data_IF_536183447175
#
_entry.id   IF_536183447175
#
_cell.length_a   1.000
_cell.length_b   1.000
_cell.length_c   1.000
_cell.angle_alpha   90.00
_cell.angle_beta   90.00
_cell.angle_gamma   90.00
#
_symmetry.space_group_name_H-M   'P 1'
#
loop_
_entity.id
_entity.type
_entity.pdbx_description
1 polymer ?
#
# COMPACT_ATOMS: atom_id res chain seq x y z
N UNK A 1 19.42 11.25 3.19
CA UNK A 1 19.35 9.97 4.16
C UNK A 1 20.17 8.89 3.83
N UNK A 2 20.01 8.48 2.82
CA UNK A 2 21.16 7.11 2.07
C UNK A 2 22.72 7.65 2.30
N UNK A 3 22.93 8.48 1.89
CA UNK A 3 24.57 9.21 1.19
C UNK A 3 24.92 9.71 3.02
N UNK A 4 24.24 9.98 4.04
CA UNK A 4 24.52 10.15 5.43
C UNK A 4 25.32 9.08 6.30
N UNK A 5 24.44 7.83 5.38
CA UNK A 5 25.07 6.38 6.44
C UNK A 5 26.24 6.00 5.47
N UNK A 6 26.83 6.38 4.57
CA UNK A 6 27.76 6.16 3.99
C UNK A 6 27.40 5.49 2.67
N UNK A 7 26.09 5.34 1.87
CA UNK A 7 25.56 4.58 0.84
C UNK A 7 25.40 5.24 -0.47
N UNK A 8 25.79 5.24 -1.35
CA UNK A 8 25.72 5.32 -2.44
C UNK A 8 24.73 4.47 -3.26
N UNK A 9 23.32 4.65 -2.63
CA UNK A 9 21.91 4.09 -3.79
C UNK A 9 21.25 4.73 -4.51
N UNK A 10 20.76 3.81 -5.70
CA UNK A 10 20.54 4.64 -6.59
C UNK A 10 18.74 3.56 -6.86
N UNK A 11 17.96 4.41 -6.88
CA UNK A 11 16.51 4.19 -7.03
C UNK A 11 15.98 3.85 -8.34
N UNK A 12 15.75 2.51 -8.46
CA UNK A 12 14.73 2.45 -9.70
C UNK A 12 13.54 2.44 -9.86
N UNK A 13 12.76 2.95 -10.47
CA UNK A 13 11.64 2.94 -10.68
C UNK A 13 10.72 1.68 -11.18
N UNK A 14 9.82 0.96 -11.04
CA UNK A 14 9.15 -0.02 -11.88
C UNK A 14 8.04 0.30 -12.32
N UNK A 15 7.15 -0.24 -12.95
CA UNK A 15 6.16 0.28 -13.82
C UNK A 15 4.76 -0.33 -13.12
N UNK A 16 5.23 -1.31 -12.42
CA UNK A 16 3.91 -1.94 -11.67
C UNK A 16 4.79 -2.98 -10.54
N UNK A 17 3.87 -3.66 -9.78
CA UNK A 17 4.02 -4.22 -8.15
C UNK A 17 4.84 -5.59 -8.75
N UNK A 18 4.44 -6.46 -9.87
CA UNK A 18 4.74 -7.89 -10.71
C UNK A 18 6.27 -7.63 -11.02
N UNK A 19 6.75 -6.37 -11.70
CA UNK A 19 8.13 -6.18 -11.94
C UNK A 19 8.96 -5.86 -10.68
N UNK A 20 8.63 -5.09 -9.67
CA UNK A 20 9.25 -5.08 -8.46
C UNK A 20 9.73 -6.39 -7.71
N UNK A 21 8.75 -7.42 -7.70
CA UNK A 21 8.90 -9.05 -6.87
C UNK A 21 9.80 -8.94 -8.32
N UNK A 22 9.89 -9.65 -9.35
CA UNK A 22 10.67 -10.04 -10.19
C UNK A 22 12.52 -9.66 -10.30
N UNK A 23 12.33 -8.43 -10.07
CA UNK A 23 13.54 -7.92 -9.83
C UNK A 23 14.18 -8.07 -8.85
N UNK A 24 13.27 -7.99 -7.80
CA UNK A 24 13.93 -8.75 -6.33
C UNK A 24 14.06 -9.98 -5.76
N UNK A 25 13.47 -10.93 -6.63
CA UNK A 25 13.80 -12.32 -7.12
C UNK A 25 14.80 -12.56 -7.70
N UNK A 26 15.00 -12.17 -8.72
CA UNK A 26 16.43 -12.22 -9.88
C UNK A 26 17.21 -11.37 -9.35
N UNK A 27 17.34 -11.11 -8.18
CA UNK A 27 18.32 -10.01 -7.51
C UNK A 27 18.95 -8.72 -8.53
N UNK A 28 18.10 -8.09 -9.56
CA UNK A 28 18.41 -6.80 -10.19
C UNK A 28 18.12 -5.63 -9.37
N UNK A 29 17.65 -5.95 -8.12
CA UNK A 29 17.89 -4.77 -7.10
C UNK A 29 18.25 -5.44 -5.57
N UNK A 30 18.74 -4.58 -4.84
CA UNK A 30 19.10 -5.12 -3.84
C UNK A 30 18.23 -5.33 -2.33
N UNK A 31 17.70 -4.28 -2.57
CA UNK A 31 15.97 -4.08 -1.76
C UNK A 31 14.67 -3.69 -2.46
N UNK A 32 13.99 -3.43 -1.63
CA UNK A 32 12.78 -2.93 -2.35
C UNK A 32 11.66 -2.39 -1.53
N UNK A 33 10.94 -1.08 -1.69
CA UNK A 33 9.80 -0.40 -1.64
C UNK A 33 9.04 -1.79 -1.70
N UNK A 34 8.36 -2.32 -0.71
CA UNK A 34 7.06 -3.13 -1.65
C UNK A 34 6.00 -3.39 -0.83
N UNK A 35 4.61 -3.69 -1.17
CA UNK A 35 3.25 -3.84 -0.74
C UNK A 35 3.38 -4.85 0.74
N UNK A 36 3.32 -4.36 2.10
CA UNK A 36 3.49 -5.54 3.18
C UNK A 36 3.50 -6.74 2.72
N UNK A 37 2.48 -7.36 2.16
CA UNK A 37 2.00 -8.81 2.02
C UNK A 37 2.91 -9.43 0.89
N UNK A 38 3.52 -8.40 0.19
CA UNK A 38 4.78 -8.79 -0.64
C UNK A 38 6.19 -9.88 -0.57
N UNK A 39 6.32 -9.59 0.46
CA UNK A 39 7.64 -10.48 1.30
C UNK A 39 7.25 -11.11 1.73
N UNK A 40 6.18 -11.23 2.71
CA UNK A 40 5.21 -12.80 3.41
C UNK A 40 5.12 -13.83 1.74
N UNK A 41 4.30 -13.11 0.84
CA UNK A 41 4.16 -14.07 -0.28
C UNK A 41 5.27 -14.87 -0.98
N UNK A 42 6.53 -13.74 -0.92
CA UNK A 42 7.22 -14.13 -1.53
C UNK A 42 8.05 -15.18 -0.82
N UNK A 43 8.33 -15.41 0.58
CA UNK A 43 8.87 -16.37 1.36
C UNK A 43 7.83 -17.55 1.24
N UNK A 44 7.32 -17.55 1.13
CA UNK A 44 5.98 -18.90 1.28
C UNK A 44 5.61 -19.06 0.07
N UNK A 45 6.28 -19.04 -1.04
CA UNK A 45 5.92 -18.87 -2.37
C UNK A 45 4.46 -18.91 -3.34
N UNK A 46 4.10 -18.02 -2.64
CA UNK A 46 2.35 -17.37 -3.18
C UNK A 46 3.06 -16.41 -4.00
N UNK A 47 2.12 -16.99 -5.71
CA UNK A 47 2.12 -16.46 -6.72
C UNK A 47 4.09 -15.85 -7.60
N UNK A 48 4.77 -16.68 -6.76
CA UNK A 48 6.32 -16.86 -7.33
C UNK A 48 7.37 -17.93 -6.64
N UNK A 49 8.20 -18.63 -7.36
CA UNK A 49 8.59 -19.31 -6.39
C UNK A 49 9.18 -18.75 -5.09
N UNK A 50 9.51 -19.60 -4.17
CA UNK A 50 9.64 -19.26 -2.74
C UNK A 50 11.68 -18.76 -2.97
N UNK A 51 11.46 -17.24 -1.85
CA UNK A 51 12.70 -16.89 -1.66
C UNK A 51 12.54 -16.38 -0.11
N UNK A 52 13.66 -16.43 0.72
CA UNK A 52 13.38 -16.01 2.28
C UNK A 52 13.46 -14.73 2.10
N UNK A 53 12.44 -13.44 2.12
CA UNK A 53 12.58 -12.04 2.48
C UNK A 53 12.11 -11.63 4.16
N UNK A 54 13.36 -10.72 4.12
CA UNK A 54 12.98 -10.29 5.55
C UNK A 54 12.29 -8.74 5.06
N UNK A 55 11.34 -9.00 6.65
CA UNK A 55 10.64 -7.35 6.03
C UNK A 55 11.09 -6.45 7.35
N UNK A 56 11.99 -5.59 7.43
CA UNK A 56 12.93 -5.13 8.72
C UNK A 56 11.99 -3.73 9.18
N UNK A 57 11.60 -2.86 8.38
CA UNK A 57 10.65 -2.03 8.61
C UNK A 57 9.65 -1.87 7.93
N UNK A 58 8.34 -1.76 8.31
CA UNK A 58 7.48 -0.93 7.71
C UNK A 58 7.65 0.74 7.41
N UNK A 59 7.40 0.93 6.00
CA UNK A 59 7.31 2.10 5.36
C UNK A 59 6.59 3.03 5.84
N UNK A 60 5.14 2.60 5.61
CA UNK A 60 4.27 3.62 6.20
C UNK A 60 2.99 2.64 6.65
N UNK A 61 2.41 3.26 7.54
CA UNK A 61 0.81 2.72 7.97
C UNK A 61 -0.60 3.71 7.96
N UNK A 62 -1.84 2.87 7.44
CA UNK A 62 -2.81 3.42 6.78
C UNK A 62 -2.38 3.74 5.09
N UNK A 63 -2.91 5.14 5.00
CA UNK A 63 -2.51 5.88 3.38
C UNK A 63 -3.69 5.55 2.49
N UNK A 64 -4.54 4.79 2.32
CA UNK A 64 -5.23 3.93 1.40
C UNK A 64 -6.81 4.24 1.81
N UNK A 65 -7.90 4.28 0.38
CA UNK A 65 -9.50 4.64 0.99
C UNK A 65 -9.56 3.21 -0.16
N UNK A 66 -10.72 3.40 0.00
CA UNK A 66 -12.20 2.82 -0.48
C UNK A 66 -12.54 4.34 -1.27
N UNK A 67 -12.01 4.29 -2.96
CA UNK A 67 -12.91 5.91 -3.80
C UNK A 67 -13.60 5.16 -4.39
N UNK A 68 -15.18 5.64 -4.59
CA UNK A 68 -15.92 5.30 -5.54
C UNK A 68 -15.87 6.26 -6.66
N UNK A 69 -16.82 6.21 -7.78
CA UNK A 69 -17.48 7.16 -8.73
C UNK A 69 -18.31 7.63 -8.66
N UNK A 70 -17.80 8.90 -8.91
CA UNK A 70 -18.91 10.08 -8.39
C UNK A 70 -20.77 9.37 -8.38
N UNK A 71 -20.89 8.46 -9.71
CA UNK A 71 -22.60 8.05 -9.63
C UNK A 71 -22.98 7.28 -8.49
N UNK A 72 -21.69 6.99 -8.25
CA UNK A 72 -22.32 6.18 -6.45
C UNK A 72 -22.43 7.02 -5.10
N UNK A 73 -23.13 8.28 -4.92
CA UNK A 73 -23.16 9.18 -3.99
C UNK A 73 -23.95 8.14 -2.73
N UNK A 74 -24.79 7.97 -3.57
CA UNK A 74 -25.72 6.80 -2.86
C UNK A 74 -25.31 5.91 -2.07
N UNK A 75 -24.16 4.99 -2.02
CA UNK A 75 -23.99 4.22 -1.57
C UNK A 75 -23.80 4.48 0.18
N UNK A 76 -23.59 3.57 1.08
CA UNK A 76 -23.79 3.35 2.26
C UNK A 76 -23.01 2.54 2.96
N UNK A 77 -23.25 1.29 2.69
CA UNK A 77 -22.61 -0.22 3.01
C UNK A 77 -21.98 -0.81 2.25
N UNK A 78 -21.11 -2.15 2.68
CA UNK A 78 -20.55 -2.74 1.27
C UNK A 78 -21.73 -3.50 0.70
N UNK A 79 -22.99 -3.65 1.31
CA UNK A 79 -24.10 -4.20 0.46
C UNK A 79 -24.49 -3.76 -0.64
N UNK A 80 -24.58 -2.52 -0.59
CA UNK A 80 -24.81 -1.59 -2.22
C UNK A 80 -23.88 -2.12 -2.93
N UNK A 81 -22.35 -2.43 -2.59
CA UNK A 81 -21.88 -2.31 -3.67
C UNK A 81 -21.56 -3.75 -4.56
N UNK A 82 -23.28 -4.87 -4.31
CA UNK A 82 -22.90 -5.67 -5.13
C UNK A 82 -22.90 -5.40 -6.71
N UNK A 83 -22.52 -6.15 -7.78
CA UNK A 83 -22.25 -6.27 -9.00
C UNK A 83 -20.88 -5.01 -9.50
N UNK A 84 -20.64 -4.48 -8.25
CA UNK A 84 -19.42 -3.55 -8.58
C UNK A 84 -18.13 -3.95 -9.45
N UNK A 85 -17.39 -3.76 -9.80
CA UNK A 85 -16.07 -3.16 -10.51
C UNK A 85 -15.03 -2.88 -10.03
N UNK A 86 -14.62 -3.57 -9.20
CA UNK A 86 -13.56 -2.97 -8.23
C UNK A 86 -11.81 -2.80 -8.93
N UNK A 87 -10.74 -2.37 -8.99
CA UNK A 87 -9.31 -1.98 -8.85
C UNK A 87 -8.96 -2.32 -7.66
N UNK A 88 -7.42 -3.12 -7.64
CA UNK A 88 -6.23 -3.13 -6.71
C UNK A 88 -4.84 -2.93 -6.99
N UNK A 89 -3.92 -2.62 -6.67
CA UNK A 89 -2.08 -2.35 -7.00
C UNK A 89 -2.30 -3.94 -7.52
N UNK A 90 -2.08 -4.76 -6.92
CA UNK A 90 -1.69 -6.14 -6.76
C UNK A 90 -2.63 -7.09 -5.82
N UNK A 91 -2.45 -8.29 -6.37
CA UNK A 91 -3.30 -9.50 -5.62
C UNK A 91 -2.62 -9.77 -4.28
N UNK A 92 -1.38 -9.70 -4.08
CA UNK A 92 -0.46 -9.58 -2.95
C UNK A 92 -0.48 -8.03 -1.96
N UNK A 93 -1.50 -7.52 -1.87
CA UNK A 93 -1.59 -6.17 -1.20
C UNK A 93 -2.25 -6.08 -0.13
N UNK A 94 -2.24 -5.27 0.52
CA UNK A 94 -3.13 -4.47 1.48
C UNK A 94 -4.45 -4.23 1.01
N UNK A 95 -4.39 -3.52 -0.18
CA UNK A 95 -5.50 -3.30 -0.60
C UNK A 95 -6.55 -4.12 -1.49
N UNK A 96 -5.92 -5.14 -1.49
CA UNK A 96 -6.70 -6.06 -1.65
C UNK A 96 -7.28 -6.73 -0.53
N UNK A 97 -6.90 -7.50 0.33
CA UNK A 97 -6.84 -7.64 1.84
C UNK A 97 -8.32 -6.89 2.35
N UNK A 98 -7.95 -5.70 2.50
CA UNK A 98 -8.83 -4.68 3.44
C UNK A 98 -10.01 -4.37 2.47
N UNK A 99 -10.25 -4.69 1.33
CA UNK A 99 -11.12 -4.27 0.27
C UNK A 99 -12.08 -5.86 0.23
N UNK A 100 -11.31 -6.98 0.37
CA UNK A 100 -12.04 -8.52 0.49
C UNK A 100 -12.87 -8.58 1.86
N UNK A 101 -11.99 -8.26 2.73
CA UNK A 101 -12.15 -8.12 4.31
C UNK A 101 -13.73 -7.25 4.44
N UNK A 102 -13.17 -5.77 3.93
CA UNK A 102 -14.67 -5.22 3.90
C UNK A 102 -15.22 -5.18 3.68
N UNK A 103 -16.29 -5.91 2.20
CA UNK A 103 -16.53 -6.29 1.21
C UNK A 103 -17.26 -7.51 2.19
N UNK A 104 -16.62 -8.62 2.73
CA UNK A 104 -17.03 -9.96 3.26
C UNK A 104 -17.86 -9.46 4.59
N UNK A 105 -17.56 -8.94 5.78
CA UNK A 105 -18.43 -8.44 6.72
C UNK A 105 -19.25 -7.90 6.61
N UNK A 106 -19.43 -6.85 5.32
CA UNK A 106 -20.30 -6.47 5.00
C UNK A 106 -21.53 -7.37 4.50
N UNK A 107 -21.41 -8.75 4.42
CA UNK A 107 -22.19 -9.92 3.88
C UNK A 107 -22.09 -9.71 2.41
N UNK A 108 -21.27 -8.95 1.58
CA UNK A 108 -20.90 -9.62 0.13
C UNK A 108 -19.62 -10.07 0.05
N UNK A 109 -19.54 -11.10 -1.19
CA UNK A 109 -18.78 -12.19 -1.16
C UNK A 109 -17.65 -11.68 -2.34
N UNK A 110 -16.52 -11.33 -1.89
CA UNK A 110 -15.45 -10.70 -3.02
C UNK A 110 -15.14 -11.45 -4.27
N UNK A 111 -15.62 -12.83 -4.24
CA UNK A 111 -15.42 -13.25 -5.54
C UNK A 111 -16.33 -13.69 -6.32
N UNK A 112 -18.04 -13.54 -5.98
CA UNK A 112 -18.88 -13.79 -6.47
C UNK A 112 -20.17 -12.98 -6.88
N UNK A 113 -19.46 -11.66 -5.92
CA UNK A 113 -21.10 -10.68 -5.72
C UNK A 113 -20.40 -9.66 -6.88
N UNK A 114 -18.86 -9.56 -6.53
CA UNK A 114 -18.25 -8.26 -6.92
C UNK A 114 -16.87 -8.57 -8.05
N UNK A 115 -16.40 -7.59 -9.08
CA UNK A 115 -15.14 -8.00 -9.52
C UNK A 115 -14.64 -7.47 -9.10
N UNK A 116 -13.42 -7.64 -8.99
CA UNK A 116 -11.78 -7.28 -8.54
C UNK A 116 -11.01 -7.48 -9.57
N UNK A 117 -10.11 -6.43 -9.93
CA UNK A 117 -8.47 -6.74 -11.13
C UNK A 117 -7.60 -5.68 -10.41
N UNK A 118 -6.35 -6.44 -10.92
CA UNK A 118 -5.33 -6.09 -10.76
C UNK A 118 -4.97 -4.61 -12.00
N UNK A 119 -5.29 -3.38 -11.60
CA UNK A 119 -4.57 -2.02 -12.10
C UNK A 119 -3.53 -1.53 -11.64
N UNK A 120 -2.80 -0.56 -12.85
CA UNK A 120 -1.19 -0.25 -11.80
C UNK A 120 -1.81 0.61 -11.36
N UNK A 121 -1.69 1.62 -9.88
CA UNK A 121 -1.97 2.81 -9.12
C UNK A 121 -2.32 4.10 -10.28
N UNK A 122 -1.33 4.55 -11.15
CA UNK A 122 -1.20 5.90 -11.82
C UNK A 122 -2.14 5.73 -13.30
N UNK A 123 -2.83 4.28 -13.34
CA UNK A 123 -4.14 3.62 -13.90
C UNK A 123 -5.48 3.80 -13.80
N UNK A 124 -5.13 4.62 -12.26
CA UNK A 124 -6.61 4.02 -11.94
C UNK A 124 -7.69 4.86 -12.27
N UNK A 125 -6.95 5.98 -11.98
CA UNK A 125 -7.97 7.63 -11.51
C UNK A 125 -8.61 7.80 -13.10
N UNK A 126 -7.74 7.66 -14.25
CA UNK A 126 -8.20 7.32 -15.59
C UNK A 126 -9.32 5.99 -15.83
N UNK A 127 -9.31 4.84 -15.16
CA UNK A 127 -10.29 3.94 -15.45
C UNK A 127 -11.33 4.46 -14.63
N UNK A 128 -11.25 5.05 -13.42
CA UNK A 128 -13.06 5.33 -12.83
C UNK A 128 -13.18 6.59 -13.73
N UNK A 129 -12.72 7.56 -14.02
CA UNK A 129 -13.17 8.57 -14.63
C UNK A 129 -13.72 8.52 -16.04
N UNK A 130 -13.23 7.26 -16.40
CA UNK A 130 -13.99 6.40 -18.01
C UNK A 130 -15.22 5.57 -17.54
N UNK A 131 -15.55 5.39 -16.17
CA UNK A 131 -16.61 4.30 -16.40
C UNK A 131 -16.31 2.82 -15.95
N UNK A 132 -14.91 2.52 -16.73
CA UNK A 132 -14.41 1.18 -16.15
C UNK A 132 -14.81 0.49 -15.23
N UNK A 133 -14.57 0.82 -14.07
CA UNK A 133 -14.85 0.94 -12.77
C UNK A 133 -15.13 1.58 -12.25
N UNK A 134 -16.29 0.87 -10.99
CA UNK A 134 -17.16 1.28 -10.08
C UNK A 134 -16.48 1.98 -8.75
N UNK A 135 -15.32 1.74 -8.66
CA UNK A 135 -14.51 2.19 -7.34
C UNK A 135 -12.77 1.29 -7.45
N UNK A 136 -12.40 1.45 -6.38
CA UNK A 136 -11.24 1.27 -6.30
C UNK A 136 -10.68 1.24 -4.63
N UNK A 137 -9.80 0.28 -3.99
CA UNK A 137 -9.06 0.64 -3.15
C UNK A 137 -7.65 0.63 -3.65
N UNK A 138 -6.90 1.70 -3.16
CA UNK A 138 -5.87 2.27 -3.76
C UNK A 138 -4.91 3.20 -2.87
N UNK A 139 -3.43 3.31 -3.10
CA UNK A 139 -2.41 3.86 -2.17
C UNK A 139 -2.79 5.13 -2.55
N UNK A 140 -2.69 6.17 -1.57
CA UNK A 140 -2.38 7.33 -1.41
C UNK A 140 -1.08 7.95 -2.42
N UNK A 141 -1.09 8.60 -3.51
CA UNK A 141 -2.23 9.94 -3.14
C UNK A 141 -3.18 9.79 -4.54
N UNK A 142 -3.49 8.47 -4.82
CA UNK A 142 -4.37 8.20 -5.95
C UNK A 142 -5.87 8.27 -5.80
N UNK A 143 -6.13 8.22 -4.78
CA UNK A 143 -7.37 8.56 -3.98
C UNK A 143 -7.44 10.20 -3.92
N UNK A 144 -6.81 10.68 -2.80
CA UNK A 144 -6.92 12.53 -3.25
C UNK A 144 -7.15 12.88 -4.73
N UNK A 145 -6.43 12.15 -5.75
CA UNK A 145 -6.24 12.42 -7.19
C UNK A 145 -7.64 12.28 -8.20
N UNK A 146 -8.29 11.45 -7.73
CA UNK A 146 -9.75 11.28 -8.48
C UNK A 146 -11.01 12.41 -7.67
N UNK A 147 -10.60 12.62 -6.57
CA UNK A 147 -11.16 14.37 -6.12
C UNK A 147 -10.67 14.81 -6.74
N UNK A 148 -9.56 15.11 -6.89
CA UNK A 148 -8.90 16.80 -7.29
C UNK A 148 -9.49 16.66 -8.84
N UNK A 149 -9.84 15.58 -9.70
CA UNK A 149 -10.19 15.43 -11.02
C UNK A 149 -11.51 15.56 -10.99
N UNK A 150 -11.97 15.45 -9.91
CA UNK A 150 -13.88 15.11 -10.09
C UNK A 150 -13.94 13.70 -10.81
N UNK A 151 -13.40 12.87 -10.12
CA UNK A 151 -13.83 11.48 -10.91
C UNK A 151 -14.24 10.87 -9.74
N UNK A 152 -13.99 10.93 -8.52
CA UNK A 152 -14.76 9.97 -7.83
C UNK A 152 -14.61 10.91 -6.03
N UNK A 153 -15.08 10.30 -4.93
CA UNK A 153 -15.15 10.70 -3.82
C UNK A 153 -14.47 9.58 -3.04
N UNK A 154 -13.62 9.92 -1.84
CA UNK A 154 -13.29 8.91 -0.72
C UNK A 154 -14.63 8.70 0.01
N UNK A 155 -15.19 7.10 -0.18
CA UNK A 155 -16.31 6.47 0.72
C UNK A 155 -15.68 6.03 2.06
N UNK A 156 -14.38 5.72 2.06
CA UNK A 156 -13.99 5.45 3.27
C UNK A 156 -12.31 5.01 3.64
N UNK A 157 -11.91 5.60 4.58
CA UNK A 157 -10.49 5.46 4.34
C UNK A 157 -10.03 4.07 5.22
N UNK A 158 -9.14 3.40 4.69
CA UNK A 158 -8.57 1.92 5.58
C UNK A 158 -8.27 2.10 6.17
N UNK A 159 -7.97 2.85 7.13
CA UNK A 159 -7.75 3.21 8.71
C UNK A 159 -9.22 2.99 9.63
N UNK A 160 -10.15 3.07 8.78
CA UNK A 160 -11.45 2.65 9.56
C UNK A 160 -11.84 1.41 9.12
N UNK A 161 -11.47 0.57 8.44
CA UNK A 161 -11.47 -0.76 7.97
C UNK A 161 -10.54 -1.69 9.46
N UNK A 162 -9.02 -1.37 9.52
CA UNK A 162 -7.85 -1.16 10.48
C UNK A 162 -7.20 -0.65 10.57
N UNK A 163 -7.15 0.26 11.30
CA UNK A 163 -6.54 1.61 11.90
C UNK A 163 -4.98 1.24 12.48
N UNK A 164 -3.96 1.83 11.97
CA UNK A 164 -2.06 1.35 11.71
C UNK A 164 -2.16 0.21 11.24
N UNK A 165 -3.26 -0.30 10.07
CA UNK A 165 -2.46 -1.72 9.64
C UNK A 165 -1.12 -1.52 8.07
N UNK A 166 -0.16 -1.98 8.14
CA UNK A 166 0.82 -1.35 7.42
C UNK A 166 0.19 -1.58 5.89
N UNK A 167 0.82 -0.46 5.07
CA UNK A 167 0.87 -0.09 3.91
C UNK A 167 1.85 -0.81 3.36
N UNK A 168 3.38 -0.04 3.00
CA UNK A 168 4.46 -0.65 2.43
C UNK A 168 5.41 -0.99 3.30
N UNK A 169 6.48 -1.50 2.90
CA UNK A 169 7.69 -2.13 3.80
C UNK A 169 8.56 -2.34 3.25
N UNK A 170 9.79 -1.49 3.63
CA UNK A 170 10.98 -2.10 2.97
C UNK A 170 11.28 -3.38 3.07
N UNK A 171 11.89 -4.41 2.01
CA UNK A 171 11.73 -5.94 1.85
C UNK A 171 13.54 -5.66 1.51
N UNK A 172 13.96 -6.69 2.03
CA UNK A 172 14.87 -7.61 1.41
C UNK A 172 15.15 -9.17 1.79
N UNK A 173 15.97 -9.53 0.51
CA UNK A 173 16.67 -11.18 0.29
C UNK A 173 17.06 -11.12 1.92
N UNK A 174 17.17 -12.39 2.69
CA UNK A 174 17.94 -13.08 3.62
C UNK A 174 19.44 -12.94 3.28
N UNK A 175 19.11 -13.72 2.20
CA UNK A 175 20.78 -13.90 1.43
C UNK A 175 21.35 -12.57 1.50
N UNK A 176 20.82 -11.37 0.83
CA UNK A 176 21.81 -9.94 0.87
C UNK A 176 22.03 -9.43 2.35
N UNK A 177 21.07 -10.10 2.98
CA UNK A 177 21.10 -9.21 4.68
C UNK A 177 22.23 -9.87 5.22
N UNK A 178 22.49 -11.08 4.98
CA UNK A 178 23.63 -12.61 5.45
C UNK A 178 24.82 -11.87 4.98
N UNK A 179 25.44 -11.81 3.67
CA UNK A 179 25.92 -11.75 2.96
C UNK A 179 26.81 -10.15 3.54
N UNK A 180 26.09 -8.84 3.33
CA UNK A 180 25.93 -7.87 3.65
C UNK A 180 25.64 -7.04 4.44
N UNK A 181 25.99 -7.07 5.51
CA UNK A 181 25.01 -6.95 7.21
C UNK A 181 25.64 -5.42 7.02
N UNK A 182 26.46 -4.62 7.15
CA UNK A 182 26.55 -3.62 7.44
C UNK A 182 26.06 -2.54 6.08
N UNK A 183 26.24 -3.27 5.15
CA UNK A 183 24.92 -2.34 4.01
C UNK A 183 23.89 -2.44 3.93
N UNK A 184 23.29 -3.87 5.03
CA UNK A 184 21.78 -4.08 5.25
C UNK A 184 20.96 -2.96 6.59
N UNK A 185 22.15 -2.95 7.55
CA UNK A 185 22.02 -2.12 8.62
C UNK A 185 22.03 -0.60 8.46
N UNK A 186 23.13 -0.40 7.28
CA UNK A 186 22.95 1.53 6.69
C UNK A 186 21.58 1.84 6.20
N UNK A 187 20.89 0.96 5.29
CA UNK A 187 20.17 0.55 4.40
C UNK A 187 18.36 1.08 5.42
N UNK A 188 18.78 -0.10 6.49
CA UNK A 188 17.38 0.05 7.34
C UNK A 188 17.34 1.05 8.51
N UNK A 189 18.76 1.90 8.89
CA UNK A 189 18.70 3.08 9.50
C UNK A 189 18.34 4.05 8.96
N UNK A 190 19.02 4.12 7.20
CA UNK A 190 18.62 5.19 6.45
C UNK A 190 16.61 5.42 6.50
N UNK A 191 16.10 4.28 6.34
CA UNK A 191 14.66 4.24 6.00
C UNK A 191 13.98 4.37 7.43
N UNK A 192 14.44 3.75 8.38
CA UNK A 192 14.15 4.20 9.94
C UNK A 192 14.13 6.02 10.13
N UNK A 193 15.24 6.89 10.08
CA UNK A 193 15.52 7.89 9.72
C UNK A 193 14.27 8.44 8.89
N UNK A 194 14.42 7.99 7.92
CA UNK A 194 13.26 8.96 6.98
C UNK A 194 12.09 9.23 7.39
N UNK A 195 11.73 7.70 7.55
CA UNK A 195 9.91 7.56 8.33
C UNK A 195 10.17 8.67 9.62
N UNK A 196 11.38 8.54 10.59
CA UNK A 196 10.84 9.17 11.53
C UNK A 196 10.73 10.64 11.18
N UNK A 197 11.27 10.60 10.33
CA UNK A 197 11.53 12.62 9.80
C UNK A 197 10.07 12.71 9.06
N UNK A 198 9.37 11.71 8.35
CA UNK A 198 8.03 11.90 7.72
C UNK A 198 6.93 11.55 8.72
N UNK A 199 7.30 10.97 9.61
CA UNK A 199 6.03 11.08 10.65
C UNK A 199 5.94 12.21 11.71
N UNK A 200 6.51 13.01 11.74
CA UNK A 200 6.72 14.50 12.32
C UNK A 200 5.53 15.89 11.32
N UNK A 201 4.78 16.01 12.04
CA UNK A 201 3.83 16.56 10.89
C UNK A 201 4.59 18.22 10.23
N UNK A 202 5.19 18.87 11.18
CA UNK A 202 6.05 19.74 10.40
C UNK A 202 6.49 19.81 9.21
N UNK A 203 7.13 18.38 8.57
CA UNK A 203 7.70 17.83 7.52
C UNK A 203 6.51 18.17 6.66
N UNK A 204 5.94 17.49 6.74
CA UNK A 204 5.03 17.01 5.66
C UNK A 204 4.59 17.91 4.59
N UNK A 205 4.66 19.23 4.60
CA UNK A 205 4.31 20.17 3.39
C UNK A 205 5.38 20.58 2.35
N UNK A 206 6.54 19.99 3.15
CA UNK A 206 8.10 20.44 2.33
C UNK A 206 7.84 18.79 1.62
N UNK A 207 7.43 17.80 2.03
CA UNK A 207 7.59 16.34 1.77
C UNK A 207 6.81 15.93 0.36
N UNK A 208 5.75 16.81 1.03
CA UNK A 208 4.93 16.68 -0.42
C UNK A 208 5.40 17.41 -1.74
N UNK A 209 5.89 18.69 -1.41
CA UNK A 209 6.64 19.52 -2.58
C UNK A 209 7.80 18.92 -3.28
N UNK A 210 8.85 17.86 -2.05
CA UNK A 210 9.92 17.45 -2.15
C UNK A 210 9.65 15.98 -3.51
N UNK A 211 8.37 15.27 -3.08
CA UNK A 211 7.92 13.64 -4.10
C UNK A 211 6.92 14.62 -5.29
N UNK A 212 6.48 15.74 -5.91
CA UNK A 212 5.70 16.05 -6.16
C UNK A 212 6.17 15.82 -8.18
N UNK A 213 7.32 16.56 -8.03
CA UNK A 213 7.84 16.37 -9.30
C UNK A 213 7.92 15.21 -10.17
N UNK A 214 8.12 15.19 -11.86
CA UNK A 214 7.66 14.17 -12.45
C UNK A 214 8.57 12.86 -12.00
N UNK A 215 9.76 12.83 -11.60
CA UNK A 215 10.85 12.18 -11.40
C UNK A 215 10.29 11.03 -10.26
N UNK A 216 9.59 11.62 -9.02
CA UNK A 216 8.97 10.84 -8.28
C UNK A 216 8.10 10.74 -8.63
N UNK A 217 6.59 10.59 -7.75
CA UNK A 217 4.97 10.54 -8.53
C UNK A 217 4.41 11.37 -9.19
N UNK A 218 4.79 12.40 -9.77
CA UNK A 218 4.21 13.43 -10.59
C UNK A 218 2.73 13.29 -10.06
N UNK A 219 2.78 14.10 -9.53
CA UNK A 219 1.14 14.62 -8.71
C UNK A 219 1.48 16.24 -8.01
N UNK A 220 0.10 16.62 -8.69
CA UNK A 220 -0.10 18.26 -7.53
C UNK A 220 0.53 18.12 -6.56
N UNK A 221 1.17 19.10 -5.82
CA UNK A 221 1.19 19.28 -4.52
C UNK A 221 0.81 19.53 -3.76
N UNK A 222 -0.27 20.27 -4.07
CA UNK A 222 -2.02 20.31 -3.17
C UNK A 222 -2.77 18.73 -3.25
N UNK A 223 -2.38 18.02 -3.82
CA UNK A 223 -2.92 16.81 -3.60
C UNK A 223 -2.15 15.98 -2.56
N UNK A 224 -1.01 15.77 -2.88
CA UNK A 224 0.54 15.65 -1.62
C UNK A 224 0.06 16.22 -0.83
N UNK A 225 0.11 17.42 -0.25
CA UNK A 225 -0.56 18.04 1.22
C UNK A 225 -1.70 17.62 2.23
N UNK A 226 -2.68 17.84 0.69
CA UNK A 226 -4.01 17.35 1.14
C UNK A 226 -3.97 15.97 2.09
N UNK A 227 -2.96 15.08 1.35
CA UNK A 227 -2.50 13.35 1.93
C UNK A 227 -1.73 13.37 2.99
N UNK A 228 -1.05 14.38 3.21
CA UNK A 228 0.11 13.99 4.36
C UNK A 228 -0.30 14.89 5.28
N UNK A 229 -0.67 16.10 4.92
CA UNK A 229 -1.16 16.93 6.29
C UNK A 229 -2.57 16.35 6.98
N UNK A 230 -3.02 15.69 6.06
CA UNK A 230 -4.68 15.04 6.83
C UNK A 230 -5.76 15.82 6.66
N UNK A 231 -5.67 17.31 6.11
CA UNK A 231 -6.53 18.20 5.72
C UNK A 231 -7.23 17.62 4.78
N UNK A 232 -8.06 17.11 4.13
CA UNK A 232 -8.33 16.93 2.72
C UNK A 232 -10.00 16.55 1.77
N UNK A 233 -10.08 17.79 1.16
CA UNK A 233 -11.70 17.36 0.15
C UNK A 233 -12.18 15.94 0.04
N UNK A 234 -13.44 15.65 0.81
CA UNK A 234 -13.82 14.33 0.22
C UNK A 234 -14.35 13.80 -1.01
N UNK A 235 -14.53 14.61 -1.80
CA UNK A 235 -15.49 14.45 -3.03
C UNK A 235 -16.81 14.77 -2.94
N UNK A 236 -17.46 14.84 -1.46
CA UNK A 236 -18.92 15.18 -1.47
C UNK A 236 -19.17 16.65 -0.82
N UNK A 237 -18.44 17.42 -1.10
CA UNK A 237 -18.27 18.41 -0.47
C UNK A 237 -18.22 18.87 1.24
N UNK A 238 -17.71 18.47 1.38
CA UNK A 238 -16.85 18.46 2.75
C UNK A 238 -15.32 18.59 2.98
N UNK A 239 -15.25 18.75 4.16
CA UNK A 239 -13.42 19.34 4.11
C UNK A 239 -13.18 18.34 5.79
N UNK A 240 -12.16 16.98 5.39
CA UNK A 240 -11.93 16.91 6.54
C UNK A 240 -11.17 17.08 7.45
N UNK A 241 -10.63 16.88 8.65
CA UNK A 241 -9.44 16.63 9.42
C UNK A 241 -9.27 15.16 9.91
N UNK A 242 -8.10 14.52 9.42
CA UNK A 242 -7.34 13.21 10.05
C UNK A 242 -6.02 13.24 9.55
N UNK A 243 -5.07 13.98 10.74
CA UNK A 243 -4.07 13.66 10.86
C UNK A 243 -3.07 12.34 10.46
N UNK A 244 -3.72 11.53 11.02
CA UNK A 244 -3.65 10.10 10.76
C UNK A 244 -4.25 9.17 9.28
N UNK A 245 -4.58 9.88 8.54
CA UNK A 245 -4.87 9.01 7.43
C UNK A 245 -3.98 8.23 6.70
N UNK A 246 -2.67 8.88 6.48
CA UNK A 246 -1.07 8.43 6.43
C UNK A 246 -0.38 8.86 7.42
N UNK A 247 0.26 7.56 8.24
CA UNK A 247 1.37 8.08 8.93
C UNK A 247 2.72 7.19 9.19
N UNK A 248 4.07 7.37 9.22
CA UNK A 248 4.90 6.08 8.98
C UNK A 248 5.81 6.20 10.50
N UNK A 249 5.03 4.74 11.00
CA UNK A 249 5.37 3.78 12.02
C UNK A 249 6.33 2.90 11.45
N UNK A 250 7.87 2.86 11.65
CA UNK A 250 8.20 1.89 10.78
C UNK A 250 8.69 0.70 11.74
N UNK A 251 8.01 0.54 12.83
CA UNK A 251 7.77 -1.13 13.82
C UNK A 251 6.81 -2.14 12.86
N UNK A 252 7.78 -3.11 12.39
CA UNK A 252 6.78 -4.36 11.70
C UNK A 252 6.44 -5.05 13.14
N UNK A 253 5.44 -4.94 13.56
CA UNK A 253 4.42 -5.96 14.79
C UNK A 253 4.17 -7.55 13.86
N UNK A 254 4.79 -8.74 14.89
CA UNK A 254 4.30 -9.99 14.21
C UNK A 254 2.68 -10.04 14.00
N UNK A 255 1.90 -9.51 14.75
CA UNK A 255 0.25 -9.64 14.64
C UNK A 255 0.43 -9.04 13.36
N UNK A 256 0.74 -8.12 12.69
CA UNK A 256 0.40 -7.51 11.22
C UNK A 256 0.37 -8.34 10.18
N UNK A 257 1.74 -9.61 10.23
CA UNK A 257 2.62 -10.83 9.54
C UNK A 257 1.08 -11.42 9.96
N UNK A 258 0.70 -11.68 11.46
CA UNK A 258 -0.41 -12.95 11.14
C UNK A 258 -1.56 -12.55 10.78
N UNK A 259 -2.13 -11.16 10.78
CA UNK A 259 -3.16 -11.18 9.81
C UNK A 259 -3.11 -11.09 8.45
N UNK A 260 -1.94 -10.70 7.75
CA UNK A 260 -1.54 -11.12 6.38
C UNK A 260 -1.84 -12.33 5.91
N UNK A 261 -1.26 -12.98 7.01
CA UNK A 261 -1.08 -14.49 6.54
C UNK A 261 -2.40 -15.39 6.54
N UNK A 262 -3.59 -14.77 7.27
CA UNK A 262 -4.84 -15.37 7.75
C UNK A 262 -5.66 -14.88 6.32
N UNK A 263 -5.30 -13.56 6.12
CA UNK A 263 -6.39 -13.30 4.69
C UNK A 263 -5.95 -13.87 3.32
N UNK A 264 -4.30 -14.36 3.47
CA UNK A 264 -3.88 -14.99 2.52
C UNK A 264 -4.39 -16.60 2.45
N UNK A 265 -4.69 -16.93 3.12
CA UNK A 265 -5.11 -18.20 3.45
C UNK A 265 -6.78 -18.08 3.31
N UNK A 266 -7.32 -17.04 3.67
CA UNK A 266 -9.11 -17.22 3.76
C UNK A 266 -9.61 -17.04 2.20
N UNK A 267 -8.73 -16.18 1.41
CA UNK A 267 -8.97 -15.72 0.11
C UNK A 267 -8.13 -17.05 -0.87
N UNK A 268 -7.27 -18.37 -0.22
CA UNK A 268 -7.06 -19.27 -1.26
C UNK A 268 -5.40 -18.99 -1.71
N UNK A 269 -4.69 -17.61 -1.80
CA UNK A 269 -3.70 -17.02 -1.92
C UNK A 269 -2.77 -17.80 -1.51
N UNK A 270 -3.31 -18.66 -0.27
CA UNK A 270 -1.80 -19.62 0.80
C UNK A 270 -2.02 -20.82 0.87
N UNK A 271 -1.59 -21.95 0.08
CA UNK A 271 -2.05 -23.34 0.09
C UNK A 271 -0.88 -24.13 0.88
N UNK A 272 -1.70 -24.95 1.87
CA UNK A 272 -0.86 -26.58 3.45
C UNK A 272 -1.19 -25.54 4.09
N UNK A 273 -0.94 -26.10 5.18
CA UNK A 273 -0.87 -25.31 6.50
C UNK A 273 0.69 -24.79 6.85
N UNK A 274 0.94 -23.15 7.66
CA UNK A 274 1.61 -22.48 7.62
C UNK A 274 1.71 -22.04 9.67
N UNK A 275 2.72 -21.96 9.66
CA UNK A 275 3.11 -21.62 10.80
C UNK A 275 3.04 -20.27 11.24
N UNK A 276 2.11 -19.47 11.47
CA UNK A 276 2.41 -17.81 11.25
C UNK A 276 3.44 -17.51 12.48
N UNK A 277 2.99 -17.71 13.35
CA UNK A 277 4.30 -17.04 14.14
C UNK A 277 5.77 -16.96 13.90
N UNK A 278 5.86 -18.85 13.66
CA UNK A 278 7.41 -18.96 13.37
C UNK A 278 7.92 -18.20 11.85
N UNK A 279 7.08 -18.04 10.93
CA UNK A 279 7.15 -16.91 9.83
C UNK A 279 7.51 -15.43 10.22
N UNK A 280 5.90 -15.36 11.41
CA UNK A 280 6.08 -13.56 11.67
C UNK A 280 7.74 -13.14 12.57
N UNK A 281 8.26 -14.39 13.16
CA UNK A 281 9.49 -14.55 13.63
C UNK A 281 10.93 -14.26 13.14
N UNK A 282 10.65 -14.64 11.93
CA UNK A 282 11.77 -14.11 10.65
C UNK A 282 12.10 -13.04 10.57
#
# INVERSE_FOLDING_TARGET
>A
FYSKHGLNAKVKRAAGWAMVRDWAINKDVDAAHMLSPMPLAITLGAGSVPVPFYMPAVENINGQAITLHNKHKGVKTAADMKGFRFCVPFDYSMHNYLLRYYLAEGGVHPDKDVQIRVVPPPEMVANLKAGNVDGYLAPDPFNQRAVYENAGFIFKLSKEIWDRHPCCAFAISKEFATQYPNTFLALFRSIVEATHYASDPAHRKEIAEAIAPTNYLNQPVTVLEQVLTGTYADGLGNIKKDPSRIDFNPYPWHSMAIWIMTQMKRWGHLKGDVNYNAVAEQ
#
